data_IF_599964998263
#
_entry.id   IF_599964998263
#
_cell.length_a   1.000
_cell.length_b   1.000
_cell.length_c   1.000
_cell.angle_alpha   90.00
_cell.angle_beta   90.00
_cell.angle_gamma   90.00
#
_symmetry.space_group_name_H-M   'P 1'
#
loop_
_entity.id
_entity.type
_entity.pdbx_description
1 polymer ?
#
# COMPACT_ATOMS: atom_id res chain seq x y z
N UNK A 1 6.88 -3.32 17.48
CA UNK A 1 6.48 -4.78 16.54
C UNK A 1 8.01 -5.28 16.05
N UNK A 2 8.07 -6.35 15.45
CA UNK A 2 9.20 -6.72 15.04
C UNK A 2 8.98 -8.05 13.81
N UNK A 3 9.46 -8.22 13.11
CA UNK A 3 9.52 -8.75 12.00
C UNK A 3 10.84 -9.55 11.66
N UNK A 4 10.72 -10.51 10.83
CA UNK A 4 12.21 -11.30 10.77
C UNK A 4 11.95 -11.60 8.74
N UNK A 5 13.14 -11.10 8.36
CA UNK A 5 13.23 -10.81 6.96
C UNK A 5 14.59 -12.04 6.42
N UNK A 6 14.87 -13.67 6.64
CA UNK A 6 15.77 -14.11 6.02
C UNK A 6 16.25 -14.36 4.32
N UNK A 7 16.94 -14.14 3.94
CA UNK A 7 17.79 -13.29 2.73
C UNK A 7 19.12 -14.27 2.69
N UNK A 8 18.80 -15.02 1.64
CA UNK A 8 20.23 -15.66 0.91
C UNK A 8 21.52 -14.45 0.50
N UNK A 9 22.17 -14.95 0.87
CA UNK A 9 23.85 -14.37 0.15
C UNK A 9 24.54 -14.80 -0.34
N UNK A 10 24.96 -14.22 -1.71
CA UNK A 10 25.80 -14.83 -2.39
C UNK A 10 26.90 -14.36 -2.76
N UNK A 11 27.13 -12.82 -2.33
CA UNK A 11 28.19 -12.02 -2.71
C UNK A 11 28.99 -11.51 -1.38
N UNK A 12 29.95 -11.11 -1.49
CA UNK A 12 30.24 -10.20 -0.37
C UNK A 12 29.80 -9.02 0.21
N UNK A 13 29.15 -8.33 -0.74
CA UNK A 13 28.53 -7.37 -0.56
C UNK A 13 26.98 -7.57 -1.29
N UNK A 14 26.00 -7.32 -0.08
CA UNK A 14 24.74 -7.68 -0.90
C UNK A 14 24.03 -5.95 -0.86
N UNK A 15 22.98 -5.67 -1.33
CA UNK A 15 21.54 -4.90 -1.02
C UNK A 15 20.82 -5.37 -1.35
N UNK A 16 19.99 -5.32 0.26
CA UNK A 16 18.92 -5.45 0.67
C UNK A 16 17.60 -5.06 0.53
N UNK A 17 17.05 -5.04 -0.02
CA UNK A 17 15.47 -3.99 -0.50
C UNK A 17 14.76 -4.86 0.53
N UNK A 18 13.91 -4.73 1.62
CA UNK A 18 12.81 -4.80 2.51
C UNK A 18 11.91 -5.26 1.25
N UNK A 19 11.11 -5.80 1.51
CA UNK A 19 9.93 -6.31 0.60
C UNK A 19 8.29 -5.84 0.79
N UNK A 20 8.82 -4.91 1.97
CA UNK A 20 7.22 -4.01 2.48
C UNK A 20 7.92 -2.46 2.61
N UNK A 21 6.69 -2.23 2.40
CA UNK A 21 7.00 -0.49 2.74
C UNK A 21 6.46 -0.09 3.51
N UNK A 22 7.31 1.35 4.31
CA UNK A 22 6.69 1.86 5.63
C UNK A 22 5.34 3.20 5.77
N UNK A 23 4.04 2.32 5.31
CA UNK A 23 3.29 2.73 5.69
C UNK A 23 2.46 3.41 7.45
N UNK A 24 1.84 4.13 7.43
CA UNK A 24 1.26 5.10 8.23
C UNK A 24 0.50 3.81 8.97
N UNK A 25 -0.40 2.63 8.67
CA UNK A 25 -1.40 2.01 9.29
C UNK A 25 -0.46 1.33 10.26
N UNK A 26 0.91 0.84 9.67
CA UNK A 26 1.56 -0.50 10.22
C UNK A 26 2.58 0.17 11.38
N UNK A 27 3.26 1.42 10.61
CA UNK A 27 4.62 1.71 11.30
C UNK A 27 4.15 3.15 11.29
N UNK A 28 4.05 3.47 12.09
CA UNK A 28 4.01 4.91 12.98
C UNK A 28 5.85 5.86 13.12
N UNK A 29 5.58 6.79 13.60
CA UNK A 29 6.48 8.19 13.21
C UNK A 29 7.04 7.78 14.72
N UNK A 30 8.62 7.48 14.59
CA UNK A 30 9.28 6.82 15.90
C UNK A 30 10.83 6.40 15.60
N UNK A 31 11.51 5.95 16.08
CA UNK A 31 12.75 5.25 16.30
C UNK A 31 12.64 3.47 15.94
N UNK A 32 13.64 2.88 15.47
CA UNK A 32 13.52 1.81 15.09
C UNK A 32 14.79 1.51 15.49
N UNK A 33 14.57 0.42 15.43
CA UNK A 33 16.59 -0.55 15.70
C UNK A 33 16.27 -1.60 14.32
N UNK A 34 17.16 -2.04 13.39
CA UNK A 34 17.40 -3.03 12.70
C UNK A 34 19.03 -4.01 12.96
N UNK A 35 18.40 -5.04 13.68
CA UNK A 35 19.36 -5.96 14.03
C UNK A 35 19.53 -7.26 12.45
N UNK A 36 21.34 -7.38 12.39
CA UNK A 36 21.97 -8.04 11.14
C UNK A 36 22.24 -9.21 11.96
N UNK A 37 21.85 -10.28 11.36
CA UNK A 37 22.52 -11.64 11.92
C UNK A 37 23.30 -12.10 10.50
N UNK A 38 24.15 -12.61 10.73
CA UNK A 38 25.16 -13.56 9.77
C UNK A 38 26.50 -14.13 10.42
N UNK A 39 26.52 -15.62 10.17
CA UNK A 39 26.91 -16.36 10.31
C UNK A 39 27.85 -16.53 11.68
N UNK A 40 26.56 -16.02 13.26
CA UNK A 40 27.16 -16.01 14.05
C UNK A 40 27.80 -14.32 14.62
N UNK A 41 27.71 -13.42 14.00
CA UNK A 41 28.12 -11.82 13.82
C UNK A 41 26.75 -11.36 14.24
N UNK A 42 26.25 -9.84 14.76
CA UNK A 42 25.42 -9.22 14.93
C UNK A 42 26.04 -8.24 14.95
N UNK A 43 25.04 -7.19 14.15
CA UNK A 43 25.19 -5.73 13.81
C UNK A 43 23.70 -5.38 13.78
N UNK A 44 24.14 -4.37 15.05
CA UNK A 44 22.86 -3.22 14.80
C UNK A 44 23.11 -1.96 14.33
N UNK A 45 22.11 -1.34 13.42
CA UNK A 45 22.02 0.08 13.21
C UNK A 45 20.55 0.70 13.80
N UNK A 46 19.85 1.94 13.34
CA UNK A 46 19.15 2.85 13.93
C UNK A 46 18.78 3.45 12.72
N UNK A 47 17.17 3.37 12.86
CA UNK A 47 16.81 4.77 11.87
C UNK A 47 15.21 5.19 12.14
N UNK A 48 14.78 6.25 11.53
CA UNK A 48 13.84 7.37 12.45
C UNK A 48 12.65 6.76 11.02
N UNK A 49 11.65 6.80 11.03
CA UNK A 49 10.61 7.13 10.73
C UNK A 49 10.00 8.53 11.11
N UNK A 50 9.54 9.52 9.60
CA UNK A 50 9.21 10.77 10.00
C UNK A 50 8.12 10.77 9.47
N UNK A 51 6.79 11.31 9.89
CA UNK A 51 5.52 11.95 9.41
C UNK A 51 5.92 13.57 8.54
N UNK A 52 5.97 12.83 7.35
CA UNK A 52 6.20 14.55 6.72
C UNK A 52 4.62 15.10 5.60
N UNK A 53 3.69 13.95 6.07
CA UNK A 53 2.27 14.24 5.18
C UNK A 53 2.42 13.80 4.54
N UNK A 54 3.30 12.99 3.21
CA UNK A 54 3.76 12.66 2.04
C UNK A 54 2.50 11.43 2.33
N UNK A 55 1.89 10.59 1.08
CA UNK A 55 1.25 9.37 1.05
C UNK A 55 2.03 8.40 1.03
N UNK A 56 1.82 7.68 1.89
CA UNK A 56 2.62 6.38 1.83
C UNK A 56 1.63 5.25 1.98
N UNK A 57 1.40 4.30 0.70
CA UNK A 57 1.12 2.93 0.72
C UNK A 57 1.65 1.86 0.88
N UNK A 58 0.71 0.71 1.44
CA UNK A 58 0.74 -0.34 2.36
C UNK A 58 1.40 -1.71 0.59
N UNK A 59 2.53 -1.98 1.02
CA UNK A 59 3.22 -2.64 0.39
C UNK A 59 2.89 -3.91 -0.32
N UNK A 60 1.66 -4.29 0.26
CA UNK A 60 0.39 -5.75 -0.60
C UNK A 60 -0.17 -4.74 -1.50
N UNK A 61 -0.42 -3.56 -1.43
CA UNK A 61 -1.11 -2.81 -2.51
C UNK A 61 -1.00 -2.67 -3.78
N UNK A 62 0.80 -2.63 -3.60
CA UNK A 62 1.78 -2.81 -4.92
C UNK A 62 1.67 -3.86 -5.35
N UNK A 63 1.66 -4.99 -4.76
CA UNK A 63 1.38 -6.61 -5.15
C UNK A 63 0.41 -6.99 -6.00
N UNK A 64 -1.09 -6.86 -5.34
CA UNK A 64 -2.12 -6.28 -6.15
C UNK A 64 -2.37 -5.68 -7.40
N UNK A 65 -1.63 -4.91 -7.02
CA UNK A 65 -1.58 -3.54 -8.41
C UNK A 65 -1.15 -4.44 -9.40
N UNK A 66 0.40 -5.24 -9.20
CA UNK A 66 0.60 -5.88 -10.50
C UNK A 66 0.34 -6.64 -11.12
N UNK A 67 -0.71 -7.83 -10.23
CA UNK A 67 -1.64 -8.64 -10.29
C UNK A 67 -2.48 -8.34 -11.79
N UNK A 68 -3.36 -7.19 -11.33
CA UNK A 68 -3.97 -6.39 -12.27
C UNK A 68 -3.56 -5.77 -13.14
N UNK A 69 -2.27 -5.00 -13.00
CA UNK A 69 -1.46 -4.77 -14.49
C UNK A 69 -1.14 -6.22 -15.47
N UNK A 70 -1.21 -6.98 -15.09
CA UNK A 70 -0.68 -7.89 -15.09
C UNK A 70 -2.05 -9.08 -16.13
N UNK A 71 -2.93 -8.20 -15.99
CA UNK A 71 -4.26 -8.78 -15.82
C UNK A 71 -4.38 -10.12 -15.02
N UNK A 72 -3.44 -10.69 -14.24
CA UNK A 72 -4.39 -11.74 -13.23
C UNK A 72 -5.25 -11.36 -12.32
N UNK A 73 -5.84 -10.15 -12.18
CA UNK A 73 -7.15 -9.52 -11.08
C UNK A 73 -7.53 -8.89 -12.43
N UNK A 74 -8.65 -9.10 -11.82
CA UNK A 74 -9.97 -8.10 -12.27
C UNK A 74 -9.73 -6.80 -11.87
N UNK A 75 -10.67 -5.95 -12.40
CA UNK A 75 -10.69 -4.06 -11.65
C UNK A 75 -10.89 -4.48 -9.86
N UNK A 76 -12.20 -5.29 -9.88
CA UNK A 76 -12.77 -5.32 -8.49
C UNK A 76 -11.92 -5.63 -7.60
N UNK A 77 -10.84 -6.53 -8.00
CA UNK A 77 -9.82 -7.05 -7.03
C UNK A 77 -8.72 -5.76 -6.33
N UNK A 78 -8.43 -4.94 -7.72
CA UNK A 78 -7.68 -3.95 -7.33
C UNK A 78 -8.63 -2.96 -6.82
N UNK A 79 -9.99 -2.52 -7.27
CA UNK A 79 -10.46 -1.52 -6.16
C UNK A 79 -10.63 -2.24 -4.80
N UNK A 80 -10.61 -3.20 -4.66
CA UNK A 80 -10.92 -3.75 -3.15
C UNK A 80 -9.49 -3.23 -1.97
N UNK A 81 -7.96 -3.09 -2.72
CA UNK A 81 -7.13 -2.59 -2.37
C UNK A 81 -7.24 -1.13 -2.31
N UNK A 82 -8.45 -0.45 -3.06
CA UNK A 82 -8.03 1.30 -2.76
C UNK A 82 -9.64 1.44 -1.77
N UNK A 83 -10.39 0.78 -1.98
CA UNK A 83 -11.03 0.84 -1.13
C UNK A 83 -10.59 0.57 0.97
N UNK A 84 -9.48 -0.17 1.03
CA UNK A 84 -8.78 -0.10 2.03
C UNK A 84 -7.45 1.04 2.71
N UNK A 85 -7.43 2.00 1.06
CA UNK A 85 -6.47 2.94 1.31
C UNK A 85 -7.58 4.39 1.71
N UNK A 86 -8.99 3.74 1.35
CA UNK A 86 -9.97 4.72 1.60
C UNK A 86 -10.50 4.32 3.13
N UNK A 87 -10.73 3.26 3.83
CA UNK A 87 -11.22 3.20 4.82
C UNK A 87 -9.86 3.59 5.78
N UNK A 88 -8.43 3.49 5.29
CA UNK A 88 -7.60 3.64 6.46
C UNK A 88 -7.58 5.07 6.10
N UNK A 89 -8.25 6.10 5.85
CA UNK A 89 -7.90 7.72 5.48
C UNK A 89 -6.58 8.06 4.69
N UNK A 90 -5.81 6.56 4.17
CA UNK A 90 -4.67 7.58 2.78
C UNK A 90 -5.34 8.27 2.20
N UNK A 91 -6.30 7.77 1.46
CA UNK A 91 -6.43 8.50 0.05
C UNK A 91 -8.17 8.93 1.20
N UNK A 92 -9.01 9.87 0.67
CA UNK A 92 -9.68 10.50 1.09
C UNK A 92 -10.96 10.70 0.10
N UNK A 93 -11.85 9.99 0.21
CA UNK A 93 -12.94 9.72 -1.02
C UNK A 93 -14.20 10.44 -0.15
N UNK A 94 -14.69 11.25 -0.38
CA UNK A 94 -16.01 12.21 -0.06
C UNK A 94 -16.86 11.32 -0.64
N UNK A 95 -17.22 10.92 -1.83
CA UNK A 95 -18.53 10.74 -2.34
C UNK A 95 -18.93 9.60 -2.28
N UNK A 96 -20.09 8.85 -1.88
CA UNK A 96 -20.40 7.51 -2.35
C UNK A 96 -21.01 7.11 -3.64
N UNK A 97 -19.98 6.37 -4.44
CA UNK A 97 -20.79 5.38 -5.53
C UNK A 97 -20.57 4.25 -5.61
N UNK A 98 -21.99 3.98 -6.41
CA UNK A 98 -21.83 2.38 -6.75
C UNK A 98 -21.58 1.59 -8.01
N UNK A 99 -21.02 2.69 -8.31
CA UNK A 99 -20.12 2.38 -9.47
C UNK A 99 -18.60 1.82 -9.36
N UNK A 100 -18.25 0.75 -10.28
CA UNK A 100 -16.87 0.92 -10.39
C UNK A 100 -16.58 1.42 -11.64
N UNK A 101 -15.22 2.12 -11.62
CA UNK A 101 -14.92 2.77 -12.96
C UNK A 101 -13.05 3.24 -12.73
N UNK A 102 -12.49 2.61 -13.34
CA UNK A 102 -11.09 2.65 -13.17
C UNK A 102 -10.55 3.03 -15.01
N UNK A 103 -10.54 3.84 -15.63
CA UNK A 103 -9.84 4.13 -16.82
C UNK A 103 -8.89 3.31 -17.40
N UNK A 104 -8.74 2.67 -18.42
CA UNK A 104 -7.48 1.76 -18.91
C UNK A 104 -6.31 2.45 -18.92
N UNK A 105 -5.77 3.55 -19.24
CA UNK A 105 -4.96 3.99 -19.02
C UNK A 105 -4.44 4.25 -17.91
N UNK A 106 -4.59 4.33 -16.84
CA UNK A 106 -4.51 4.10 -15.68
C UNK A 106 -3.58 2.68 -15.10
N UNK A 107 -3.92 1.67 -15.98
CA UNK A 107 -2.46 1.04 -15.62
C UNK A 107 -1.60 1.58 -16.24
N UNK A 108 -1.12 2.34 -16.95
CA UNK A 108 0.39 2.39 -17.37
C UNK A 108 1.18 3.20 -15.97
N UNK A 109 0.45 3.83 -15.58
CA UNK A 109 0.24 5.34 -14.23
C UNK A 109 0.83 4.15 -13.34
N UNK A 110 0.13 2.90 -13.02
CA UNK A 110 0.16 2.00 -12.01
C UNK A 110 1.39 0.73 -12.02
N UNK A 111 1.71 0.91 -13.44
CA UNK A 111 2.79 0.36 -13.75
C UNK A 111 4.57 0.88 -13.45
N UNK A 112 3.93 1.98 -13.67
CA UNK A 112 5.28 2.72 -13.00
C UNK A 112 5.51 3.37 -11.41
N UNK A 113 4.57 2.89 -10.66
CA UNK A 113 4.53 3.23 -9.64
C UNK A 113 4.84 1.56 -9.12
N UNK A 114 4.23 0.10 -9.52
CA UNK A 114 4.39 -0.95 -9.10
C UNK A 114 6.21 -1.20 -9.77
N UNK A 115 6.54 -0.84 -10.39
CA UNK A 115 7.80 -0.80 -11.29
C UNK A 115 8.78 -0.09 -10.15
N UNK A 116 8.45 0.34 -9.25
CA UNK A 116 9.06 1.78 -8.45
C UNK A 116 10.18 2.92 -9.43
N UNK A 117 8.95 3.44 -10.40
CA UNK A 117 9.67 4.38 -11.44
C UNK A 117 9.07 5.72 -10.68
N UNK A 118 7.79 5.35 -10.12
CA UNK A 118 7.24 7.00 -9.36
C UNK A 118 7.42 6.67 -7.74
N UNK A 119 7.52 7.28 -6.78
CA UNK A 119 7.38 7.16 -5.41
C UNK A 119 5.86 6.96 -5.38
N UNK A 120 5.73 6.09 -3.82
CA UNK A 120 4.30 6.39 -3.44
C UNK A 120 3.57 7.50 -2.94
N UNK A 121 4.36 8.41 -2.62
CA UNK A 121 3.75 10.09 -2.80
C UNK A 121 2.96 10.87 -4.00
N UNK A 122 3.75 10.17 -4.94
CA UNK A 122 3.57 10.83 -6.23
C UNK A 122 2.33 9.95 -6.89
N UNK A 123 2.64 9.13 -6.45
CA UNK A 123 1.09 7.57 -7.22
C UNK A 123 -0.31 8.08 -6.24
N UNK A 124 -0.26 7.99 -5.23
CA UNK A 124 -1.12 9.11 -3.69
C UNK A 124 -1.48 9.75 -3.98
N UNK A 125 -0.80 10.92 -4.68
CA UNK A 125 -1.93 12.34 -4.94
C UNK A 125 -1.88 12.02 -6.75
N UNK A 126 -1.49 11.39 -7.12
CA UNK A 126 -2.27 11.19 -8.97
C UNK A 126 -3.59 10.80 -8.49
N UNK A 127 -3.35 9.32 -7.16
CA UNK A 127 -4.78 8.84 -7.27
C UNK A 127 -5.55 9.35 -6.37
N UNK A 128 -5.20 10.25 -5.66
CA UNK A 128 -6.51 11.35 -4.86
C UNK A 128 -7.24 12.20 -5.69
N UNK A 129 -6.44 12.55 -6.78
CA UNK A 129 -6.75 13.72 -7.92
C UNK A 129 -7.47 13.14 -8.73
N UNK A 130 -7.27 11.80 -9.18
CA UNK A 130 -8.31 11.59 -9.56
C UNK A 130 -9.98 10.97 -9.59
N UNK A 131 -9.57 10.33 -8.18
CA UNK A 131 -11.16 9.90 -7.27
C UNK A 131 -11.86 11.76 -7.05
N UNK A 132 -11.22 12.73 -6.71
CA UNK A 132 -11.48 13.81 -6.75
C UNK A 132 -12.66 14.23 -7.90
N UNK A 133 -11.23 13.87 -9.18
CA UNK A 133 -12.10 14.51 -10.35
C UNK A 133 -13.33 13.58 -10.95
N UNK A 134 -13.51 12.55 -10.00
CA UNK A 134 -14.26 11.43 -10.48
C UNK A 134 -14.44 10.65 -11.86
N UNK A 135 -12.90 10.94 -11.95
CA UNK A 135 -12.29 9.91 -13.15
C UNK A 135 -12.33 8.02 -13.06
N UNK A 136 -12.00 8.29 -11.76
CA UNK A 136 -12.00 7.13 -10.99
C UNK A 136 -12.87 7.23 -9.54
N UNK A 137 -13.97 5.67 -9.82
CA UNK A 137 -15.35 5.60 -8.94
C UNK A 137 -14.68 4.40 -7.91
N UNK A 138 -14.38 4.43 -7.11
CA UNK A 138 -14.61 3.05 -6.13
C UNK A 138 -15.91 3.24 -5.13
N UNK A 139 -16.49 1.62 -4.92
CA UNK A 139 -17.80 1.32 -4.92
C UNK A 139 -17.66 1.64 -3.18
N UNK A 140 -18.37 1.69 -2.65
CA UNK A 140 -18.43 1.78 -1.25
C UNK A 140 -18.78 0.23 -0.88
N UNK A 141 -18.12 -0.49 -0.11
CA UNK A 141 -17.43 -1.61 0.49
C UNK A 141 -19.16 -1.63 1.57
N UNK A 142 -20.00 -2.27 1.25
CA UNK A 142 -21.14 -2.51 1.78
C UNK A 142 -21.07 -3.90 2.96
N UNK A 143 -20.21 -4.77 2.44
CA UNK A 143 -20.11 -5.82 3.02
C UNK A 143 -19.10 -5.33 4.92
N UNK A 144 -18.54 -4.64 4.77
CA UNK A 144 -17.79 -4.05 6.25
C UNK A 144 -18.72 -3.05 7.49
N UNK A 145 -20.02 -2.99 6.75
CA UNK A 145 -21.27 -1.99 6.95
C UNK A 145 -22.13 -3.43 7.87
N UNK A 146 -22.16 -4.15 7.11
CA UNK A 146 -23.32 -5.15 7.57
C UNK A 146 -22.79 -5.97 8.75
N UNK A 147 -21.06 -6.63 8.55
CA UNK A 147 -20.53 -7.01 9.75
C UNK A 147 -20.56 -6.07 11.11
N UNK A 148 -20.69 -5.07 11.02
CA UNK A 148 -20.88 -3.82 12.19
C UNK A 148 -22.63 -3.80 12.26
N UNK A 149 -23.67 -4.05 11.33
CA UNK A 149 -24.15 -4.23 12.01
C UNK A 149 -25.23 -5.01 12.64
N UNK A 150 -24.76 -6.53 12.10
CA UNK A 150 -25.15 -8.06 12.95
C UNK A 150 -24.14 -7.65 14.65
N UNK A 151 -23.53 -7.29 14.71
CA UNK A 151 -22.95 -6.93 15.87
C UNK A 151 -24.23 -5.97 17.26
N UNK A 152 -24.64 -5.08 16.61
CA UNK A 152 -25.22 -3.85 17.24
C UNK A 152 -27.16 -4.85 17.80
N UNK A 153 -27.54 -5.96 16.88
CA UNK A 153 -28.43 -6.73 17.31
C UNK A 153 -28.82 -7.50 18.15
N UNK A 154 -27.64 -7.96 18.75
CA UNK A 154 -27.19 -8.89 19.90
C UNK A 154 -27.48 -7.51 21.58
#
# INVERSE_FOLDING_TARGET
KSSILTVPIFEKEARIIAPFGFDSVIWNEGKYELELQYSGAISNTGFTILDDGSIAIPYWVKDVAKLWIGNQAPDREYAKSLQYLINEEIIINSEISDELRIPEWFRITTAWWAGNQIPDAEYGECLQYLINEKVILIPYDQESVIEGSSESTL
#
